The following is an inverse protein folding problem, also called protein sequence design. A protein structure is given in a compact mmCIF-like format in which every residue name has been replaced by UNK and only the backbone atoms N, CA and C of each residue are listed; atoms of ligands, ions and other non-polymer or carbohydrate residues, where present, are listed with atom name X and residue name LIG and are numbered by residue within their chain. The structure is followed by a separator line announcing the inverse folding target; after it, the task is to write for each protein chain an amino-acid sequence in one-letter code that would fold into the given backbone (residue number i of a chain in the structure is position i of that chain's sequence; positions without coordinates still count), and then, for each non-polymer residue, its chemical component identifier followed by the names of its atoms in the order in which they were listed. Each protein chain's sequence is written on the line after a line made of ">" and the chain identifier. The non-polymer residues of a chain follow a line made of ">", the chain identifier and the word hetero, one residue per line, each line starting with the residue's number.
data_IF_256057091704
#
_entry.id   IF_256057091704
#
_cell.length_a   1.000
_cell.length_b   1.000
_cell.length_c   1.000
_cell.angle_alpha   90.00
_cell.angle_beta   90.00
_cell.angle_gamma   90.00
#
_symmetry.space_group_name_H-M   'P 1'
#
loop_
_entity.id
_entity.type
_entity.pdbx_description
1 polymer ?
#
# COMPACT_ATOMS: atom_id res chain seq x y z
N UNK A 1 -19.27 -46.64 2.41
CA UNK A 1 -18.77 -46.15 2.12
C UNK A 1 -17.92 -45.54 1.02
N UNK A 2 -18.24 -45.06 -0.45
CA UNK A 2 -17.52 -44.72 -1.07
C UNK A 2 -16.26 -43.61 -0.50
N UNK A 3 -15.54 -43.48 -1.29
CA UNK A 3 -14.53 -42.17 -1.17
C UNK A 3 -15.11 -41.09 -1.36
N UNK A 4 -15.62 -40.92 -2.31
CA UNK A 4 -16.71 -39.50 -2.41
C UNK A 4 -17.31 -38.94 -1.56
N UNK A 5 -18.08 -39.84 -0.80
CA UNK A 5 -19.35 -39.21 0.38
C UNK A 5 -18.30 -38.68 1.63
N UNK A 6 -17.18 -39.76 2.05
CA UNK A 6 -16.42 -38.80 3.39
C UNK A 6 -15.83 -37.84 2.68
N UNK A 7 -15.20 -37.40 1.56
CA UNK A 7 -14.55 -35.94 0.89
C UNK A 7 -16.03 -35.00 0.86
N UNK A 8 -17.01 -35.51 0.52
CA UNK A 8 -18.72 -34.47 0.68
C UNK A 8 -18.43 -33.46 2.03
N UNK A 9 -18.41 -34.65 3.10
CA UNK A 9 -19.00 -34.51 4.36
C UNK A 9 -17.83 -33.58 4.97
N UNK A 10 -16.51 -33.82 4.66
CA UNK A 10 -15.05 -33.02 5.44
C UNK A 10 -15.83 -31.46 4.69
N UNK A 11 -15.91 -31.13 3.47
CA UNK A 11 -16.64 -30.39 2.42
C UNK A 11 -17.49 -29.33 3.46
N UNK A 12 -18.73 -30.38 3.30
CA UNK A 12 -19.67 -29.30 4.24
C UNK A 12 -19.80 -29.19 5.59
N UNK A 13 -18.58 -29.68 6.14
CA UNK A 13 -17.88 -29.54 7.24
C UNK A 13 -17.37 -28.19 7.79
N UNK A 14 -16.18 -27.96 6.69
CA UNK A 14 -15.88 -26.94 6.74
C UNK A 14 -16.04 -25.56 5.99
N UNK A 15 -17.18 -25.40 5.40
CA UNK A 15 -18.23 -24.27 5.07
C UNK A 15 -19.09 -24.24 6.07
N UNK A 16 -19.11 -24.95 7.15
CA UNK A 16 -20.15 -24.79 8.22
C UNK A 16 -19.55 -23.69 9.50
N UNK A 17 -17.91 -24.56 9.49
CA UNK A 17 -17.37 -24.38 10.79
C UNK A 17 -16.94 -22.44 10.06
N UNK A 18 -16.58 -22.72 8.55
CA UNK A 18 -16.48 -21.21 8.15
C UNK A 18 -17.40 -20.23 8.45
N UNK A 19 -18.33 -20.55 8.64
CA UNK A 19 -19.97 -19.69 8.49
C UNK A 19 -20.12 -19.82 9.61
N UNK A 20 -20.11 -20.43 10.73
CA UNK A 20 -19.76 -19.74 12.44
C UNK A 20 -19.47 -18.80 12.80
N UNK A 21 -17.48 -19.14 11.57
CA UNK A 21 -16.69 -17.56 12.08
C UNK A 21 -17.29 -16.58 11.73
N UNK A 22 -17.70 -16.65 10.90
CA UNK A 22 -17.99 -15.00 10.07
C UNK A 22 -19.61 -14.56 10.77
N UNK A 23 -19.89 -15.25 11.04
CA UNK A 23 -21.03 -15.10 12.42
C UNK A 23 -20.90 -14.79 13.25
N UNK A 24 -19.48 -14.92 14.06
CA UNK A 24 -19.05 -13.73 14.87
C UNK A 24 -19.47 -12.56 14.66
N UNK A 25 -20.09 -11.67 15.82
CA UNK A 25 -20.46 -10.55 15.36
C UNK A 25 -19.02 -9.60 15.89
N UNK A 26 -18.01 -10.12 16.38
CA UNK A 26 -16.45 -9.67 16.36
C UNK A 26 -15.93 -9.31 15.14
N UNK A 27 -16.12 -10.43 14.06
CA UNK A 27 -15.71 -10.65 12.75
C UNK A 27 -16.29 -9.32 11.58
N UNK A 28 -17.81 -9.55 11.94
CA UNK A 28 -18.04 -8.84 10.86
C UNK A 28 -17.65 -6.91 11.29
N UNK A 29 -17.38 -6.55 12.41
CA UNK A 29 -16.74 -5.08 12.95
C UNK A 29 -16.03 -5.04 12.43
N UNK A 30 -14.99 -6.30 12.57
CA UNK A 30 -13.58 -5.92 12.32
C UNK A 30 -13.00 -5.83 10.47
N UNK A 31 -14.08 -6.64 10.21
CA UNK A 31 -14.45 -6.47 8.16
C UNK A 31 -14.80 -5.47 7.63
N UNK A 32 -15.72 -4.75 8.59
CA UNK A 32 -16.29 -3.38 8.15
C UNK A 32 -15.21 -2.21 8.64
N UNK A 33 -14.44 -2.48 10.01
CA UNK A 33 -13.31 -1.49 9.65
C UNK A 33 -12.47 -1.74 8.86
N UNK A 34 -12.16 -2.71 8.53
CA UNK A 34 -10.98 -2.50 7.32
C UNK A 34 -11.33 -2.61 6.05
N UNK A 35 -12.36 -2.71 5.55
CA UNK A 35 -13.12 -1.91 4.73
C UNK A 35 -13.03 -0.60 4.34
N UNK A 36 -13.71 -0.18 5.38
CA UNK A 36 -14.01 1.45 5.42
C UNK A 36 -12.76 2.42 5.46
N UNK A 37 -11.69 1.93 6.08
CA UNK A 37 -10.21 2.63 6.18
C UNK A 37 -8.98 1.93 5.32
N UNK A 38 -9.04 0.64 4.84
CA UNK A 38 -7.91 0.27 4.17
C UNK A 38 -8.17 -0.33 2.94
N UNK A 39 -9.77 -0.25 2.60
CA UNK A 39 -9.84 -0.22 0.89
C UNK A 39 -8.68 0.05 -0.36
N UNK A 40 -8.20 1.48 0.21
CA UNK A 40 -7.53 1.55 -0.60
C UNK A 40 -6.28 1.50 -0.92
N UNK A 41 -5.69 -0.16 -0.11
CA UNK A 41 -4.18 -0.39 -0.51
C UNK A 41 -4.97 -1.27 -1.60
N UNK A 42 -5.33 -2.10 -1.67
CA UNK A 42 -5.45 -3.18 -3.06
C UNK A 42 -5.50 -2.10 -4.21
N UNK A 43 -5.78 -1.33 -4.61
CA UNK A 43 -6.52 -0.30 -5.60
C UNK A 43 -4.55 0.36 -5.69
N UNK A 44 -4.12 0.83 -4.88
CA UNK A 44 -2.52 1.62 -4.83
C UNK A 44 -1.84 0.64 -4.82
N UNK A 45 -1.77 -0.79 -4.45
CA UNK A 45 -0.55 -1.72 -4.85
C UNK A 45 -1.22 -2.12 -6.12
N UNK A 46 -2.26 -2.05 -6.93
CA UNK A 46 -2.37 -2.41 -8.46
C UNK A 46 -1.84 -1.82 -9.27
N UNK A 47 -2.56 -0.36 -8.86
CA UNK A 47 -1.83 0.87 -9.71
C UNK A 47 -0.15 0.70 -9.97
N UNK A 48 0.18 0.68 -8.43
CA UNK A 48 1.88 0.92 -8.51
C UNK A 48 3.02 -0.37 -9.98
N UNK A 49 1.61 -1.61 -9.74
CA UNK A 49 2.34 -3.00 -10.52
C UNK A 49 2.15 -2.49 -11.78
N UNK A 50 1.06 -1.81 -12.47
CA UNK A 50 1.26 -1.16 -13.39
C UNK A 50 1.62 -0.45 -14.02
N UNK A 51 2.12 -0.52 -15.32
CA UNK A 51 3.04 0.51 -16.49
C UNK A 51 2.21 1.68 -16.62
N UNK A 52 2.90 2.94 -16.98
CA UNK A 52 2.74 3.65 -17.55
C UNK A 52 2.04 4.71 -16.78
N UNK A 53 2.71 4.67 -15.47
CA UNK A 53 2.45 5.72 -14.35
C UNK A 53 3.70 6.28 -14.31
N UNK A 54 4.19 8.30 -14.48
CA UNK A 54 4.93 8.34 -14.26
C UNK A 54 5.42 9.12 -12.69
N UNK A 55 6.50 8.90 -12.68
CA UNK A 55 7.46 9.28 -11.53
C UNK A 55 6.66 9.57 -10.39
N UNK A 56 6.11 11.26 -10.58
CA UNK A 56 4.85 11.72 -9.46
C UNK A 56 3.63 11.22 -9.52
N UNK A 57 3.06 10.54 -10.32
CA UNK A 57 2.14 9.87 -10.29
C UNK A 57 2.13 8.88 -9.06
N UNK A 58 2.92 7.86 -9.08
CA UNK A 58 3.63 7.04 -8.57
C UNK A 58 3.37 7.41 -6.90
N UNK A 59 4.40 8.47 -6.99
CA UNK A 59 4.47 9.18 -5.86
C UNK A 59 3.23 9.70 -4.81
N UNK A 60 2.31 10.29 -6.08
CA UNK A 60 1.14 10.31 -5.28
C UNK A 60 0.03 9.61 -4.85
N UNK A 61 0.41 8.17 -5.75
CA UNK A 61 -0.42 6.82 -5.16
C UNK A 61 -0.03 7.05 -3.44
N UNK A 62 1.56 6.75 -3.22
CA UNK A 62 2.12 6.55 -2.23
C UNK A 62 1.66 7.39 -0.61
N UNK A 63 1.66 8.90 -1.49
CA UNK A 63 1.46 9.83 -0.29
C UNK A 63 -0.63 9.65 -0.30
N UNK A 64 -1.24 9.03 -1.14
CA UNK A 64 -3.25 9.02 -0.94
C UNK A 64 -3.17 7.74 0.42
N UNK A 65 -1.97 6.68 -0.08
CA UNK A 65 -2.05 5.78 1.14
C UNK A 65 -2.03 5.95 2.47
N UNK A 66 -0.66 6.64 2.43
CA UNK A 66 -0.09 7.05 3.55
C UNK A 66 -1.00 7.92 4.51
N UNK A 67 -1.65 8.97 3.77
CA UNK A 67 -2.93 9.66 4.21
C UNK A 67 -4.07 9.01 4.88
N UNK A 68 -4.74 7.81 3.83
CA UNK A 68 -5.48 6.84 3.77
C UNK A 68 -5.32 6.55 5.45
N UNK A 69 -4.26 5.53 5.70
CA UNK A 69 -3.60 5.01 7.07
C UNK A 69 -3.83 5.87 8.45
N UNK A 70 -2.89 7.12 7.87
CA UNK A 70 -3.16 8.13 9.15
C UNK A 70 -4.51 9.06 9.50
N UNK A 71 -5.62 8.51 8.84
CA UNK A 71 -7.08 8.94 8.83
C UNK A 71 -7.24 7.77 9.64
N UNK A 72 -7.02 6.28 9.63
CA UNK A 72 -7.49 5.38 10.50
C UNK A 72 -7.76 5.44 11.69
N UNK A 73 -8.77 5.91 12.20
CA UNK A 73 -9.17 6.36 13.80
C UNK A 73 -9.05 5.02 14.53
N UNK A 74 -8.97 5.61 16.16
CA UNK A 74 -9.17 4.32 16.96
C UNK A 74 -7.48 3.44 17.64
N UNK A 75 -7.48 3.14 18.14
CA UNK A 75 -6.25 2.08 18.64
C UNK A 75 -5.98 1.12 17.54
N UNK A 76 -6.45 0.78 16.56
CA UNK A 76 -6.39 -0.14 15.42
C UNK A 76 -5.37 0.41 14.36
N UNK A 77 -6.34 1.54 14.16
CA UNK A 77 -5.81 2.30 13.08
C UNK A 77 -3.89 3.33 13.82
N UNK A 78 -4.17 3.70 15.06
CA UNK A 78 -2.64 4.29 15.22
C UNK A 78 -1.71 2.42 15.40
N UNK A 79 -1.82 1.75 15.59
CA UNK A 79 -1.18 0.28 15.63
C UNK A 79 -0.83 0.59 14.29
N UNK A 80 -1.52 0.54 13.23
CA UNK A 80 -0.76 0.42 11.90
C UNK A 80 -0.23 1.25 11.14
N UNK A 81 -0.42 2.21 12.20
CA UNK A 81 0.16 3.29 11.34
C UNK A 81 1.75 3.16 11.68
N UNK A 82 2.31 2.51 12.22
CA UNK A 82 3.70 2.53 12.36
C UNK A 82 4.73 1.79 11.46
N UNK A 83 3.96 1.03 11.10
CA UNK A 83 4.39 0.17 9.94
C UNK A 83 4.86 1.16 8.48
N UNK A 84 3.38 1.78 7.93
CA UNK A 84 4.16 3.22 6.69
C UNK A 84 5.12 4.08 7.10
N UNK A 85 5.36 4.43 8.51
CA UNK A 85 6.47 5.32 9.01
C UNK A 85 8.08 4.53 8.77
N UNK A 86 7.77 3.58 9.64
CA UNK A 86 9.02 2.79 9.71
C UNK A 86 9.45 2.05 8.34
N UNK A 87 8.73 2.06 7.20
CA UNK A 87 9.02 1.33 5.82
C UNK A 87 9.71 2.67 5.02
N UNK A 88 8.73 4.05 4.74
CA UNK A 88 9.81 5.09 4.57
C UNK A 88 10.50 5.60 4.36
N UNK A 89 10.98 5.56 6.14
CA UNK A 89 12.02 6.19 6.53
C UNK A 89 13.46 5.40 6.71
N UNK A 90 12.93 3.81 6.13
CA UNK A 90 14.14 2.48 6.01
C UNK A 90 14.38 2.80 4.58
N UNK A 91 13.23 3.36 3.84
CA UNK A 91 13.74 3.54 2.09
C UNK A 91 14.52 5.12 1.56
N UNK A 92 15.54 4.87 1.73
CA UNK A 92 16.37 6.46 1.45
C UNK A 92 16.48 6.62 -0.30
N UNK A 93 15.83 5.19 -0.92
CA UNK A 93 16.18 5.71 -2.28
C UNK A 93 14.73 6.52 -2.45
N UNK A 94 13.34 6.58 -1.77
CA UNK A 94 12.42 7.50 -1.59
C UNK A 94 12.75 8.51 -1.93
N UNK A 95 13.24 9.11 -0.81
CA UNK A 95 13.71 10.78 -1.04
C UNK A 95 14.39 10.83 -2.05
N UNK A 96 15.66 10.14 -2.91
CA UNK A 96 15.73 10.89 -3.79
C UNK A 96 14.93 10.41 -5.04
N UNK A 97 14.08 9.33 -5.34
CA UNK A 97 12.70 9.32 -6.22
C UNK A 97 11.80 10.89 -5.87
N UNK A 98 11.47 11.56 -4.77
CA UNK A 98 10.59 12.68 -4.84
C UNK A 98 11.61 14.00 -5.31
N UNK A 99 13.16 13.68 -4.93
CA UNK A 99 13.49 14.71 -5.61
C UNK A 99 13.53 15.00 -7.26
N UNK A 100 14.16 13.48 -7.56
CA UNK A 100 13.98 13.29 -9.08
C UNK A 100 12.40 13.77 -10.11
N UNK A 101 11.47 13.56 -8.95
CA UNK A 101 10.08 13.92 -9.54
C UNK A 101 10.05 15.57 -9.54
N UNK A 102 10.68 15.82 -8.38
CA UNK A 102 10.68 17.65 -8.59
C UNK A 102 10.92 18.06 -9.88
N UNK A 103 12.15 17.75 -10.03
CA UNK A 103 12.98 18.41 -11.80
C UNK A 103 12.23 18.10 -12.16
N UNK A 104 11.50 16.85 -12.41
CA UNK A 104 10.79 16.05 -13.59
C UNK A 104 9.56 17.32 -13.65
N UNK A 105 8.73 17.88 -13.17
CA UNK A 105 7.82 18.86 -13.05
C UNK A 105 8.37 20.10 -12.94
N UNK A 106 9.71 20.33 -12.68
CA UNK A 106 10.39 21.79 -13.14
C UNK A 106 10.38 22.67 -11.77
N UNK A 107 10.17 22.15 -11.15
CA UNK A 107 10.59 22.33 -9.38
C UNK A 107 11.86 21.99 -8.82
N UNK A 108 12.29 23.30 -7.87
CA UNK A 108 13.76 22.95 -7.39
C UNK A 108 13.81 22.02 -6.67
N UNK A 109 15.15 21.28 -6.65
CA UNK A 109 15.39 20.09 -6.00
C UNK A 109 16.76 20.24 -5.61
N UNK A 110 16.98 19.57 -4.05
CA UNK A 110 17.94 19.51 -3.02
C UNK A 110 18.72 17.93 -3.92
N UNK A 111 19.09 18.14 -5.40
CA UNK A 111 19.66 16.89 -5.85
C UNK A 111 21.76 17.08 -5.44
N UNK A 112 22.29 16.30 -5.41
CA UNK A 112 23.81 16.35 -4.99
C UNK A 112 24.09 15.78 -6.56
N UNK A 113 24.40 17.37 -7.04
CA UNK A 113 23.96 16.97 -8.46
C UNK A 113 25.90 16.58 -8.24
N UNK A 114 26.79 15.40 -8.74
CA UNK A 114 28.30 15.54 -9.45
C UNK A 114 28.30 16.56 -10.86
N UNK A 115 28.78 17.68 -10.15
CA UNK A 115 28.98 18.49 -11.37
C UNK A 115 30.05 18.49 -12.18
N UNK A 116 29.32 18.33 -13.39
CA UNK A 116 30.08 17.88 -14.64
C UNK A 116 30.77 20.10 -14.49
N UNK A 117 32.05 20.15 -14.84
CA UNK A 117 32.46 21.64 -15.31
C UNK A 117 31.59 22.19 -15.81
N UNK A 118 31.23 23.20 -15.54
CA UNK A 118 30.69 24.34 -16.80
C UNK A 118 31.13 24.59 -18.19
N UNK A 119 32.60 24.02 -18.81
CA UNK A 119 33.04 24.41 -20.13
C UNK A 119 32.60 23.34 -20.92
N UNK A 120 31.54 22.14 -20.35
CA UNK A 120 30.59 21.54 -21.41
C UNK A 120 29.50 22.18 -22.02
N UNK A 121 28.86 22.91 -21.67
CA UNK A 121 28.05 23.86 -22.01
C UNK A 121 28.10 24.81 -23.25
N UNK A 122 29.21 25.03 -23.84
CA UNK A 122 29.63 26.12 -24.43
C UNK A 122 29.40 25.47 -26.02
N UNK A 123 28.44 25.18 -26.46
CA UNK A 123 28.34 25.23 -27.99
C UNK A 123 27.54 26.45 -28.85
#
# INVERSE_FOLDING_TARGET
>A
MRKNDAVKAVIDSLEAFNKELFNKQGVAHQLAYIQCNFSILPKAITKLESQGLTLSQNLEVLAEVKTAISNAGGHIGQKIQTKPDFVMQNNPGLSKMAEIAKVQNGEEAELEVETMAPKQLAV
#
